data_IF_885342711099
#
_entry.id   IF_885342711099
#
_cell.length_a   1.000
_cell.length_b   1.000
_cell.length_c   1.000
_cell.angle_alpha   90.00
_cell.angle_beta   90.00
_cell.angle_gamma   90.00
#
_symmetry.space_group_name_H-M   'P 1'
#
loop_
_entity.id
_entity.type
_entity.pdbx_description
1 polymer ?
#
# COMPACT_ATOMS: atom_id res chain seq x y z
N UNK A 1 -18.61 -26.80 5.78
CA UNK A 1 -17.59 -26.32 5.24
C UNK A 1 -15.93 -26.59 6.16
N UNK A 2 -15.99 -25.53 6.67
CA UNK A 2 -14.91 -25.41 7.88
C UNK A 2 -15.28 -25.43 8.98
N UNK A 3 -14.82 -25.97 10.24
CA UNK A 3 -15.48 -25.91 11.45
C UNK A 3 -14.15 -25.83 12.40
N UNK A 4 -13.64 -24.77 13.10
CA UNK A 4 -12.45 -24.77 13.68
C UNK A 4 -13.31 -24.83 15.55
N UNK A 5 -12.83 -25.79 16.43
CA UNK A 5 -13.42 -25.99 17.33
C UNK A 5 -11.87 -26.13 18.54
N UNK A 6 -12.02 -25.25 19.45
CA UNK A 6 -11.15 -25.34 20.66
C UNK A 6 -9.68 -25.44 20.13
N UNK A 7 -9.31 -24.56 19.09
CA UNK A 7 -7.88 -24.06 18.66
C UNK A 7 -7.26 -23.71 19.69
N UNK A 8 -6.14 -24.26 20.11
CA UNK A 8 -5.30 -23.38 21.17
C UNK A 8 -3.89 -23.62 20.50
N UNK A 9 -3.81 -22.42 19.46
CA UNK A 9 -2.35 -22.57 19.16
C UNK A 9 -1.66 -21.97 19.91
N UNK A 10 0.02 -21.49 20.04
CA UNK A 10 0.87 -20.47 20.81
C UNK A 10 0.60 -18.85 20.38
N UNK A 11 -0.22 -18.81 18.80
CA UNK A 11 -0.48 -17.56 18.70
C UNK A 11 -1.93 -17.62 17.98
N UNK A 12 -2.33 -18.23 18.07
CA UNK A 12 -3.67 -18.18 17.28
C UNK A 12 -4.52 -19.12 18.19
N UNK A 13 -5.87 -18.37 19.06
CA UNK A 13 -6.71 -19.35 20.01
C UNK A 13 -8.09 -18.57 19.10
N UNK A 14 -8.66 -19.96 19.05
CA UNK A 14 -10.75 -19.48 18.44
C UNK A 14 -10.97 -20.77 18.99
N UNK A 15 -12.16 -20.38 19.62
CA UNK A 15 -12.64 -21.32 20.45
C UNK A 15 -14.09 -21.91 19.68
N UNK A 16 -14.46 -21.54 18.83
CA UNK A 16 -15.21 -22.22 17.67
C UNK A 16 -15.66 -21.24 16.88
N UNK A 17 -15.77 -21.73 15.72
CA UNK A 17 -15.94 -20.78 14.42
C UNK A 17 -15.98 -21.65 13.72
N UNK A 18 -17.18 -21.87 12.61
CA UNK A 18 -18.19 -22.50 11.61
C UNK A 18 -18.12 -21.40 10.19
N UNK A 19 -17.75 -22.11 9.34
CA UNK A 19 -17.25 -21.26 7.91
C UNK A 19 -18.37 -22.15 6.95
N UNK A 20 -19.85 -21.84 6.54
CA UNK A 20 -20.51 -22.74 5.60
C UNK A 20 -20.21 -22.30 3.99
N UNK A 21 -21.10 -23.13 3.42
CA UNK A 21 -20.73 -22.70 1.45
C UNK A 21 -21.73 -21.58 1.63
N UNK A 22 -20.92 -20.15 0.71
CA UNK A 22 -21.77 -19.16 0.47
C UNK A 22 -21.44 -18.11 1.72
N UNK A 23 -21.06 -18.49 2.71
CA UNK A 23 -21.00 -17.22 3.65
C UNK A 23 -20.09 -16.08 3.19
N UNK A 24 -20.74 -15.09 3.79
CA UNK A 24 -19.39 -13.66 2.80
C UNK A 24 -18.98 -13.41 4.83
N UNK A 25 -17.41 -13.34 5.00
CA UNK A 25 -16.88 -13.08 6.21
C UNK A 25 -15.78 -11.81 6.29
N UNK A 26 -16.19 -11.15 7.48
CA UNK A 26 -15.27 -10.14 7.32
C UNK A 26 -14.44 -10.36 8.84
N UNK A 27 -13.01 -10.50 8.56
CA UNK A 27 -12.23 -10.84 9.74
C UNK A 27 -11.52 -9.31 10.15
N UNK A 28 -11.69 -8.59 11.00
CA UNK A 28 -10.83 -7.39 11.09
C UNK A 28 -10.13 -7.19 12.32
N UNK A 29 -8.68 -6.94 12.42
CA UNK A 29 -8.04 -6.59 13.34
C UNK A 29 -6.83 -5.87 12.77
N UNK A 30 -5.70 -5.36 13.54
CA UNK A 30 -4.89 -4.50 13.17
C UNK A 30 -3.80 -5.24 12.51
N UNK A 31 -2.28 -4.71 12.05
CA UNK A 31 -1.53 -5.75 11.69
C UNK A 31 -0.65 -6.15 13.14
N UNK A 32 -0.12 -7.44 12.46
CA UNK A 32 0.39 -8.11 13.41
C UNK A 32 -0.85 -8.83 14.62
N UNK A 33 -1.96 -8.59 14.59
CA UNK A 33 -2.64 -8.71 15.39
C UNK A 33 -3.15 -10.71 15.17
N UNK A 34 -2.42 -11.59 14.64
CA UNK A 34 -2.54 -12.55 13.84
C UNK A 34 -3.25 -13.03 12.57
N UNK A 35 -4.23 -12.01 12.07
CA UNK A 35 -4.76 -12.57 10.73
C UNK A 35 -4.03 -13.31 10.04
N UNK A 36 -2.76 -13.06 9.80
CA UNK A 36 -2.19 -14.31 8.65
C UNK A 36 -2.25 -15.60 9.04
N UNK A 37 -2.44 -15.89 10.50
CA UNK A 37 -2.42 -17.18 10.92
C UNK A 37 -3.45 -17.96 10.45
N UNK A 38 -4.76 -17.37 10.64
CA UNK A 38 -5.80 -17.44 9.62
C UNK A 38 -6.00 -17.97 8.59
N UNK A 39 -5.18 -17.30 7.68
CA UNK A 39 -4.70 -17.89 6.02
C UNK A 39 -4.10 -18.97 5.53
N UNK A 40 -3.08 -19.08 6.86
CA UNK A 40 -2.36 -20.22 7.26
C UNK A 40 -3.22 -21.26 7.72
N UNK A 41 -3.91 -21.14 8.43
CA UNK A 41 -4.70 -22.58 9.55
C UNK A 41 -5.81 -22.57 8.31
N UNK A 42 -6.55 -21.85 7.48
CA UNK A 42 -7.37 -22.51 6.74
C UNK A 42 -6.83 -23.01 5.33
N UNK A 43 -5.46 -22.42 5.02
CA UNK A 43 -4.83 -23.25 3.79
C UNK A 43 -3.69 -24.60 4.53
N UNK A 44 -4.01 -25.02 5.36
CA UNK A 44 -2.93 -26.20 5.94
C UNK A 44 -1.72 -25.88 6.14
N UNK A 45 -1.34 -24.23 6.34
CA UNK A 45 0.34 -24.00 6.32
C UNK A 45 0.58 -23.64 7.52
N UNK A 46 -0.40 -23.29 9.06
CA UNK A 46 0.26 -23.54 10.24
C UNK A 46 0.33 -24.54 10.88
N UNK A 47 1.55 -24.71 11.28
CA UNK A 47 2.27 -26.01 11.91
C UNK A 47 1.66 -26.03 13.37
N UNK A 48 1.56 -27.07 14.26
CA UNK A 48 1.33 -27.36 15.47
C UNK A 48 0.32 -27.21 15.80
N UNK A 49 -1.18 -27.60 14.61
CA UNK A 49 -2.15 -27.92 14.80
C UNK A 49 -2.33 -29.07 15.32
N UNK A 50 -3.50 -28.89 16.43
CA UNK A 50 -3.68 -30.50 17.10
C UNK A 50 -5.08 -31.06 16.32
N UNK A 51 -4.83 -32.27 16.13
CA UNK A 51 -5.66 -33.42 15.29
C UNK A 51 -6.53 -33.56 15.41
N UNK A 52 -7.73 -32.53 14.37
CA UNK A 52 -9.28 -32.79 14.76
C UNK A 52 -9.69 -31.24 15.42
N UNK A 53 -9.20 -30.47 15.54
CA UNK A 53 -9.30 -28.78 15.75
C UNK A 53 -9.81 -28.37 14.81
N UNK A 54 -9.38 -28.66 13.52
CA UNK A 54 -10.15 -28.46 12.50
C UNK A 54 -10.30 -29.15 11.50
N UNK A 55 -12.15 -29.08 11.39
CA UNK A 55 -12.40 -30.34 10.63
C UNK A 55 -13.11 -29.44 9.19
N UNK A 56 -12.91 -30.28 7.86
CA UNK A 56 -13.03 -29.39 6.53
C UNK A 56 -13.63 -30.91 6.00
N UNK A 57 -14.69 -30.24 4.81
CA UNK A 57 -15.25 -31.13 4.02
C UNK A 57 -14.64 -30.37 2.56
N UNK A 58 -14.11 -29.50 2.44
CA UNK A 58 -13.75 -28.76 1.39
C UNK A 58 -11.67 -29.43 0.90
N UNK A 59 -11.99 -29.05 -0.27
CA UNK A 59 -10.12 -29.55 -0.34
C UNK A 59 -9.27 -28.56 -0.33
N UNK A 60 -8.01 -28.28 0.48
CA UNK A 60 -7.31 -27.32 0.42
C UNK A 60 -6.95 -26.78 -1.29
N UNK A 61 -7.12 -27.72 -1.95
CA UNK A 61 -7.21 -27.00 -3.06
C UNK A 61 -8.18 -25.89 -3.82
N UNK A 62 -9.34 -26.10 -3.19
CA UNK A 62 -10.07 -25.03 -3.59
C UNK A 62 -10.27 -24.21 -2.62
N UNK A 63 -9.21 -23.77 -2.00
CA UNK A 63 -9.26 -22.55 -1.11
C UNK A 63 -7.96 -21.55 -1.76
N UNK A 64 -8.54 -20.94 -2.19
CA UNK A 64 -7.54 -19.53 -2.75
C UNK A 64 -7.11 -17.98 -1.93
N UNK A 65 -5.92 -17.79 -1.63
CA UNK A 65 -5.54 -16.92 -1.06
C UNK A 65 -5.34 -15.69 -2.15
N UNK A 66 -5.67 -14.58 -1.23
CA UNK A 66 -5.03 -13.46 -2.38
C UNK A 66 -4.53 -12.53 -1.55
N UNK A 67 -3.31 -12.13 -1.20
CA UNK A 67 -2.77 -10.97 -1.01
C UNK A 67 -1.73 -10.51 -1.36
N UNK A 68 -1.17 -9.10 -0.73
CA UNK A 68 0.14 -8.54 -1.49
C UNK A 68 1.02 -9.61 -1.32
N UNK A 69 1.51 -10.09 -0.39
CA UNK A 69 2.96 -11.05 -0.31
C UNK A 69 2.89 -11.84 -1.85
N UNK A 70 1.61 -12.53 -1.68
CA UNK A 70 1.91 -13.66 -2.98
C UNK A 70 1.75 -12.46 -4.18
N UNK A 71 1.27 -11.73 -4.38
CA UNK A 71 1.28 -11.29 -5.69
C UNK A 71 2.59 -10.34 -5.86
N UNK A 72 3.68 -10.06 -4.65
CA UNK A 72 5.11 -9.69 -4.97
C UNK A 72 5.83 -11.06 -4.87
N UNK A 73 5.67 -12.07 -4.79
CA UNK A 73 6.05 -13.15 -5.07
C UNK A 73 5.97 -13.61 -6.54
N UNK A 74 4.62 -13.51 -7.06
CA UNK A 74 4.58 -14.12 -8.52
C UNK A 74 5.39 -13.00 -9.45
N UNK A 75 5.43 -11.24 -8.92
CA UNK A 75 5.93 -10.33 -9.72
C UNK A 75 7.55 -10.83 -9.67
N UNK A 76 8.29 -10.75 -8.30
CA UNK A 76 9.37 -11.10 -8.57
C UNK A 76 9.80 -12.48 -9.30
N UNK A 77 8.76 -13.38 -9.27
CA UNK A 77 9.19 -14.99 -10.35
C UNK A 77 9.17 -14.26 -11.93
N UNK A 78 8.19 -13.66 -12.16
CA UNK A 78 7.99 -13.36 -13.45
C UNK A 78 9.51 -12.45 -13.75
N UNK A 79 9.98 -11.44 -13.13
CA UNK A 79 11.02 -10.75 -13.14
C UNK A 79 12.29 -11.27 -13.44
N UNK A 80 12.49 -12.33 -12.93
CA UNK A 80 13.07 -13.29 -12.91
C UNK A 80 13.49 -14.28 -14.19
N UNK A 81 12.31 -14.53 -14.64
CA UNK A 81 11.81 -15.25 -15.76
C UNK A 81 12.24 -14.51 -16.77
N UNK A 82 11.82 -13.00 -17.09
CA UNK A 82 11.74 -11.58 -17.90
C UNK A 82 13.38 -11.59 -18.13
N UNK A 83 14.21 -11.61 -17.12
CA UNK A 83 15.79 -11.25 -17.14
C UNK A 83 16.22 -12.83 -17.65
N UNK A 84 16.31 -13.46 -17.65
CA UNK A 84 16.79 -14.58 -18.37
C UNK A 84 16.15 -14.58 -19.64
N UNK A 85 14.91 -14.16 -20.71
CA UNK A 85 15.21 -13.82 -21.56
C UNK A 85 15.82 -13.09 -22.32
N UNK A 86 16.35 -11.94 -21.70
CA UNK A 86 18.02 -11.53 -22.43
C UNK A 86 18.67 -12.32 -22.67
N UNK A 87 18.53 -13.09 -22.21
CA UNK A 87 19.86 -14.05 -22.82
C UNK A 87 19.85 -14.97 -24.05
N UNK A 88 18.21 -14.92 -24.80
CA UNK A 88 17.69 -15.82 -25.52
C UNK A 88 16.75 -15.33 -26.54
N UNK A 89 16.26 -15.86 -27.89
CA UNK A 89 15.30 -15.09 -28.75
C UNK A 89 14.70 -15.13 -28.68
N UNK A 90 13.84 -15.84 -27.55
CA UNK A 90 12.53 -16.36 -27.87
C UNK A 90 11.56 -15.43 -26.35
N UNK A 91 10.21 -14.51 -26.91
CA UNK A 91 9.48 -13.83 -25.99
C UNK A 91 8.90 -14.83 -24.91
N UNK A 92 9.59 -15.36 -23.83
CA UNK A 92 9.02 -16.15 -22.83
C UNK A 92 8.31 -15.77 -21.39
N UNK A 93 8.27 -14.54 -21.42
CA UNK A 93 7.08 -13.77 -20.55
C UNK A 93 5.99 -14.07 -20.51
N UNK A 94 5.29 -14.26 -19.37
CA UNK A 94 4.31 -14.79 -18.74
C UNK A 94 3.51 -13.48 -18.84
N UNK A 95 2.16 -13.71 -20.00
CA UNK A 95 1.10 -12.55 -20.05
C UNK A 95 -0.26 -13.04 -19.04
N UNK A 96 -0.85 -11.71 -19.24
CA UNK A 96 -2.28 -11.78 -17.93
C UNK A 96 -3.24 -12.71 -18.50
N UNK A 97 -3.24 -13.26 -19.88
CA UNK A 97 -4.12 -14.38 -20.49
C UNK A 97 -3.41 -16.08 -19.60
N UNK A 98 -2.18 -16.05 -19.92
CA UNK A 98 -1.76 -17.38 -19.42
C UNK A 98 -1.70 -17.40 -18.22
N UNK A 99 -2.18 -16.83 -17.18
CA UNK A 99 -2.60 -17.03 -16.03
C UNK A 99 -4.25 -17.55 -15.85
N UNK A 100 -4.62 -17.85 -16.75
CA UNK A 100 -6.21 -17.58 -17.09
C UNK A 100 -6.34 -19.64 -17.54
N UNK A 101 -7.36 -20.09 -17.10
CA UNK A 101 -7.44 -21.77 -17.68
C UNK A 101 -8.31 -21.14 -18.96
N UNK A 102 -7.52 -21.93 -19.97
CA UNK A 102 -7.70 -22.13 -21.66
C UNK A 102 -8.81 -22.00 -22.05
N UNK A 103 -9.94 -22.29 -21.33
CA UNK A 103 -11.36 -22.55 -22.18
C UNK A 103 -12.49 -21.13 -21.52
N UNK A 104 -12.05 -20.50 -20.76
CA UNK A 104 -12.57 -19.09 -20.31
C UNK A 104 -12.30 -17.58 -21.15
N UNK A 105 -11.55 -17.68 -21.98
CA UNK A 105 -10.83 -16.40 -22.47
C UNK A 105 -12.64 -15.51 -22.78
N UNK A 106 -13.76 -16.04 -23.23
CA UNK A 106 -14.69 -16.11 -23.57
C UNK A 106 -15.80 -15.27 -22.19
N UNK A 107 -15.24 -15.56 -21.09
CA UNK A 107 -16.14 -15.72 -19.37
C UNK A 107 -16.77 -13.61 -19.48
N UNK A 108 -17.37 -13.53 -19.29
CA UNK A 108 -18.16 -12.41 -19.10
C UNK A 108 -17.33 -11.87 -17.53
N UNK A 109 -16.80 -12.93 -16.56
CA UNK A 109 -16.14 -11.83 -15.74
C UNK A 109 -14.43 -11.35 -15.89
N UNK A 110 -14.30 -11.48 -17.46
CA UNK A 110 -13.02 -10.38 -17.56
C UNK A 110 -13.79 -9.57 -18.24
N UNK A 111 -14.57 -9.57 -18.68
CA UNK A 111 -15.22 -7.91 -18.81
C UNK A 111 -15.74 -7.25 -17.90
N UNK A 112 -16.51 -7.89 -16.74
CA UNK A 112 -17.17 -7.10 -15.36
C UNK A 112 -15.70 -6.72 -14.37
N UNK A 113 -14.63 -7.69 -14.76
CA UNK A 113 -13.18 -6.85 -13.93
C UNK A 113 -12.49 -6.21 -14.79
N UNK A 114 -12.87 -5.60 -16.13
CA UNK A 114 -12.44 -4.78 -17.03
C UNK A 114 -11.18 -5.02 -17.49
N UNK A 115 -10.79 -6.35 -17.98
CA UNK A 115 -9.46 -7.11 -18.11
C UNK A 115 -9.11 -7.49 -19.44
N UNK A 116 -10.44 -7.23 -20.14
CA UNK A 116 -9.95 -7.84 -21.49
C UNK A 116 -9.01 -7.19 -22.21
N UNK A 117 -9.06 -5.94 -22.31
CA UNK A 117 -7.86 -5.04 -22.57
C UNK A 117 -6.14 -5.38 -22.52
N UNK A 118 -6.02 -5.96 -21.17
CA UNK A 118 -4.87 -6.35 -20.48
C UNK A 118 -4.33 -7.56 -20.72
N UNK A 119 -5.14 -8.78 -21.65
CA UNK A 119 -5.03 -10.10 -21.47
C UNK A 119 -3.70 -10.25 -22.17
N UNK A 120 -3.00 -9.77 -23.35
CA UNK A 120 -1.70 -9.71 -23.84
C UNK A 120 -0.71 -9.31 -23.56
N UNK A 121 -1.32 -8.01 -22.24
CA UNK A 121 0.09 -7.22 -20.76
C UNK A 121 0.75 -8.47 -20.67
N UNK A 122 2.22 -8.18 -20.19
CA UNK A 122 3.12 -8.71 -19.66
C UNK A 122 3.03 -8.58 -18.34
N UNK A 123 2.73 -9.92 -17.43
CA UNK A 123 2.30 -9.43 -15.87
C UNK A 123 2.83 -8.80 -15.01
N UNK A 124 4.17 -8.69 -15.52
CA UNK A 124 5.41 -7.38 -15.06
C UNK A 124 5.04 -6.01 -15.18
N UNK A 125 4.23 -5.72 -16.34
CA UNK A 125 3.82 -4.75 -16.83
C UNK A 125 2.46 -3.92 -16.49
N UNK A 126 1.98 -5.05 -15.62
CA UNK A 126 0.61 -5.02 -14.73
C UNK A 126 0.25 -3.73 -13.05
N UNK A 127 0.14 -3.03 -13.47
CA UNK A 127 -0.44 -1.98 -12.00
C UNK A 127 -1.01 -3.45 -10.82
N UNK A 128 -0.51 -2.63 -9.68
CA UNK A 128 -1.01 -3.56 -8.00
C UNK A 128 -2.22 -3.83 -8.80
N UNK A 129 -3.07 -3.13 -8.58
CA UNK A 129 -4.59 -2.80 -8.87
C UNK A 129 -5.12 -4.38 -10.15
N UNK A 130 -4.45 -3.94 -10.98
CA UNK A 130 -4.61 -4.99 -12.93
C UNK A 130 -4.26 -6.11 -12.57
N UNK A 131 -3.21 -6.60 -11.84
CA UNK A 131 -2.89 -8.09 -11.36
C UNK A 131 -3.50 -8.50 -9.77
N UNK A 132 -4.00 -7.74 -9.41
CA UNK A 132 -4.87 -8.18 -7.98
C UNK A 132 -6.27 -8.47 -8.44
N UNK A 133 -6.52 -8.06 -10.02
CA UNK A 133 -8.07 -8.13 -10.33
C UNK A 133 -7.40 -9.49 -11.57
N UNK A 134 -6.61 -9.64 -11.69
CA UNK A 134 -6.28 -11.01 -12.47
C UNK A 134 -6.06 -12.23 -11.31
N UNK A 135 -5.20 -12.38 -9.96
CA UNK A 135 -5.30 -13.16 -9.51
C UNK A 135 -7.19 -13.64 -8.81
N UNK A 136 -8.06 -12.30 -8.89
CA UNK A 136 -9.26 -12.63 -8.08
C UNK A 136 -10.05 -13.29 -10.04
N UNK A 137 -9.82 -12.99 -10.75
CA UNK A 137 -10.45 -13.67 -11.97
C UNK A 137 -10.34 -14.93 -12.40
N UNK A 138 -8.75 -15.51 -11.96
CA UNK A 138 -7.90 -16.84 -12.27
C UNK A 138 -8.58 -17.58 -11.15
N UNK A 139 -8.82 -17.17 -9.62
CA UNK A 139 -9.84 -17.74 -8.73
C UNK A 139 -11.24 -17.81 -8.93
N UNK A 140 -12.04 -17.04 -9.52
CA UNK A 140 -13.51 -17.26 -9.61
C UNK A 140 -13.13 -18.36 -10.94
N UNK A 141 -12.71 -18.20 -11.72
CA UNK A 141 -12.39 -18.99 -13.05
C UNK A 141 -12.41 -20.34 -13.20
N UNK A 142 -10.96 -20.35 -11.86
CA UNK A 142 -10.79 -22.17 -11.51
C UNK A 142 -11.97 -22.89 -10.55
N UNK A 143 -13.04 -22.10 -10.54
CA UNK A 143 -14.47 -22.46 -9.59
C UNK A 143 -13.77 -23.00 -7.90
N UNK A 144 -13.14 -22.00 -7.10
CA UNK A 144 -12.93 -22.04 -5.90
C UNK A 144 -14.05 -22.60 -5.01
N UNK A 145 -13.95 -23.11 -3.84
CA UNK A 145 -14.88 -23.17 -2.62
C UNK A 145 -14.70 -22.17 -1.89
N UNK A 146 -13.68 -21.32 -1.47
CA UNK A 146 -13.28 -20.31 -0.28
C UNK A 146 -11.94 -19.41 -0.94
N UNK A 147 -12.39 -18.12 -1.37
CA UNK A 147 -11.88 -17.34 -1.73
C UNK A 147 -11.54 -16.23 -0.22
N UNK A 148 -10.04 -15.94 -0.19
CA UNK A 148 -9.94 -15.70 1.14
C UNK A 148 -8.61 -14.08 0.40
N UNK A 149 -9.32 -12.83 1.25
CA UNK A 149 -8.70 -11.74 0.23
C UNK A 149 -8.39 -11.13 1.55
N UNK A 150 -6.44 -10.61 1.34
CA UNK A 150 -6.37 -9.69 2.53
C UNK A 150 -6.12 -8.37 1.88
N UNK A 151 -6.24 -7.84 3.08
CA UNK A 151 -6.78 -6.15 2.39
C UNK A 151 -6.74 -5.42 0.83
N UNK A 152 -8.07 -6.54 0.50
CA UNK A 152 -8.36 -6.51 -1.19
C UNK A 152 -8.35 -4.99 -2.00
N UNK A 153 -8.65 -4.42 -1.50
CA UNK A 153 -9.35 -2.89 -1.42
C UNK A 153 -7.85 -1.78 -1.36
N UNK A 154 -6.87 -2.18 -0.54
CA UNK A 154 -5.78 -1.02 -0.71
C UNK A 154 -4.68 -1.11 -2.18
N UNK A 155 -4.59 0.24 -2.58
CA UNK A 155 -4.01 0.76 -3.97
C UNK A 155 -4.84 0.54 -4.96
N UNK A 156 -6.18 0.21 -4.59
CA UNK A 156 -7.38 0.68 -6.04
C UNK A 156 -8.19 1.98 -6.10
N UNK A 157 -8.56 2.41 -6.85
CA UNK A 157 -8.92 3.57 -6.94
C UNK A 157 -10.27 3.23 -6.70
N UNK A 158 -11.71 4.42 -6.50
CA UNK A 158 -12.86 4.07 -6.09
C UNK A 158 -13.34 3.15 -7.25
N UNK A 159 -13.46 3.65 -8.67
CA UNK A 159 -14.10 2.64 -9.33
C UNK A 159 -13.62 1.03 -9.62
N UNK A 160 -12.45 0.99 -9.20
CA UNK A 160 -11.87 -0.27 -9.08
C UNK A 160 -12.09 -1.27 -8.16
N UNK A 161 -12.56 -0.16 -6.89
CA UNK A 161 -13.16 -0.91 -5.54
C UNK A 161 -14.37 -0.97 -5.85
N UNK A 162 -15.35 -0.48 -6.31
CA UNK A 162 -16.48 -0.67 -6.91
C UNK A 162 -17.22 -1.72 -7.18
N UNK A 163 -16.60 -1.74 -8.73
CA UNK A 163 -16.27 -3.27 -9.75
C UNK A 163 -16.05 -4.61 -8.72
N UNK A 164 -14.74 -4.56 -8.18
CA UNK A 164 -14.01 -5.27 -7.17
C UNK A 164 -15.38 -5.89 -6.54
N UNK A 165 -15.51 -5.16 -5.16
CA UNK A 165 -16.71 -5.43 -4.55
C UNK A 165 -18.10 -6.12 -5.04
N UNK A 166 -18.67 -5.38 -6.48
CA UNK A 166 -19.84 -6.31 -7.08
C UNK A 166 -19.35 -7.56 -7.67
N UNK A 167 -18.37 -8.13 -8.09
CA UNK A 167 -17.94 -9.23 -8.78
C UNK A 167 -17.67 -10.01 -7.79
N UNK A 168 -17.51 -9.96 -6.57
CA UNK A 168 -16.74 -10.52 -5.47
C UNK A 168 -18.60 -11.19 -4.43
N UNK A 169 -19.16 -9.82 -4.86
CA UNK A 169 -21.03 -10.26 -4.56
C UNK A 169 -21.79 -11.30 -5.55
N UNK A 170 -21.76 -10.92 -6.26
CA UNK A 170 -22.19 -12.09 -7.47
C UNK A 170 -21.33 -13.21 -7.32
N UNK A 171 -20.61 -13.54 -7.49
CA UNK A 171 -19.32 -14.67 -6.68
C UNK A 171 -20.00 -15.30 -5.86
N UNK A 172 -20.52 -14.75 -4.57
CA UNK A 172 -20.72 -14.69 -3.26
C UNK A 172 -22.07 -15.64 -3.42
N UNK A 173 -22.91 -14.92 -3.81
CA UNK A 173 -24.67 -15.02 -4.46
C UNK A 173 -24.79 -16.71 -5.42
N UNK A 174 -23.69 -16.84 -5.93
CA UNK A 174 -22.86 -17.90 -6.82
C UNK A 174 -23.19 -19.15 -6.14
N UNK A 175 -22.63 -18.86 -4.68
CA UNK A 175 -21.99 -19.82 -3.84
C UNK A 175 -21.09 -20.15 -3.32
N UNK A 176 -20.09 -19.78 -3.73
CA UNK A 176 -18.29 -19.11 -3.26
C UNK A 176 -18.52 -18.57 -2.27
N UNK A 177 -17.81 -18.98 -1.33
CA UNK A 177 -17.15 -18.34 0.02
C UNK A 177 -16.44 -17.38 -0.08
N UNK A 178 -16.77 -16.11 0.48
CA UNK A 178 -15.37 -15.01 0.47
C UNK A 178 -15.56 -14.68 1.27
N UNK A 179 -14.04 -14.06 2.02
CA UNK A 179 -13.31 -14.43 3.12
C UNK A 179 -12.64 -12.75 2.96
N UNK A 180 -12.83 -11.85 4.03
CA UNK A 180 -12.15 -10.37 3.78
C UNK A 180 -10.99 -10.48 4.94
N UNK A 181 -9.98 -10.41 4.75
CA UNK A 181 -9.07 -10.13 5.90
C UNK A 181 -8.76 -8.43 6.20
N UNK A 182 -9.34 -7.84 6.85
CA UNK A 182 -9.19 -6.20 7.02
C UNK A 182 -8.02 -5.74 8.16
N UNK A 183 -7.99 -4.82 8.20
CA UNK A 183 -7.30 -3.83 8.73
C UNK A 183 -7.55 -2.61 9.17
N UNK A 184 -8.77 -2.22 8.05
CA UNK A 184 -9.74 -0.91 7.88
C UNK A 184 -10.63 -1.12 8.25
N UNK A 185 -11.69 -0.58 9.31
CA UNK A 185 -13.48 -0.61 9.23
C UNK A 185 -13.99 0.03 7.92
N UNK A 186 -13.49 1.15 7.24
CA UNK A 186 -13.83 1.56 6.02
C UNK A 186 -13.93 0.37 4.95
N UNK A 187 -13.17 -0.52 4.16
CA UNK A 187 -12.99 -1.39 3.50
C UNK A 187 -13.56 -2.77 3.75
N UNK A 188 -14.43 -2.50 4.95
CA UNK A 188 -16.00 -3.24 5.16
C UNK A 188 -16.72 -3.15 4.43
N UNK A 189 -16.80 -4.12 3.22
CA UNK A 189 -18.27 -4.05 1.78
C UNK A 189 -19.69 -4.88 2.44
N UNK A 190 -20.22 -3.48 2.31
CA UNK A 190 -21.77 -3.49 3.22
C UNK A 190 -22.71 -5.02 2.80
N UNK A 191 -22.63 -5.31 1.95
CA UNK A 191 -22.77 -6.96 1.49
C UNK A 191 -22.64 -8.19 2.36
N UNK A 192 -21.29 -8.12 3.11
CA UNK A 192 -20.74 -8.83 3.89
C UNK A 192 -21.68 -8.44 5.65
N UNK A 193 -22.08 -9.70 6.00
CA UNK A 193 -23.14 -9.89 7.17
C UNK A 193 -22.81 -10.94 8.50
N UNK A 194 -21.48 -11.33 7.85
CA UNK A 194 -20.77 -12.37 9.38
C UNK A 194 -19.44 -11.72 9.85
N UNK A 195 -19.09 -11.51 10.49
CA UNK A 195 -17.92 -10.32 11.11
C UNK A 195 -17.20 -11.22 12.37
N UNK A 196 -16.05 -11.18 12.18
CA UNK A 196 -15.22 -11.78 12.98
C UNK A 196 -14.04 -10.98 13.68
N UNK A 197 -13.26 -10.54 14.89
CA UNK A 197 -12.19 -9.78 14.89
C UNK A 197 -11.24 -10.76 15.83
N UNK A 198 -9.97 -10.04 15.31
CA UNK A 198 -8.41 -10.96 15.79
C UNK A 198 -7.98 -9.75 16.54
N UNK A 199 -7.63 -9.84 17.97
CA UNK A 199 -6.76 -9.34 18.76
C UNK A 199 -5.83 -10.39 19.79
N UNK A 200 -4.50 -9.67 19.33
CA UNK A 200 -3.60 -10.68 20.27
C UNK A 200 -3.19 -12.14 20.05
N UNK A 201 -4.01 -12.65 18.53
CA UNK A 201 -3.73 -13.83 18.37
C UNK A 201 -5.07 -14.65 19.02
N UNK A 202 -5.80 -13.82 19.76
CA UNK A 202 -7.51 -14.20 19.57
C UNK A 202 -8.53 -14.22 18.45
N UNK A 203 -9.34 -15.13 18.27
CA UNK A 203 -10.63 -14.80 17.23
C UNK A 203 -11.89 -14.71 18.09
N UNK A 204 -12.70 -13.60 17.76
CA UNK A 204 -13.80 -13.82 18.12
C UNK A 204 -14.76 -13.45 17.28
N UNK A 205 -15.98 -14.02 17.12
CA UNK A 205 -17.12 -13.93 16.21
C UNK A 205 -17.92 -12.91 16.91
N UNK A 206 -18.52 -12.01 16.01
CA UNK A 206 -19.51 -10.48 16.47
C UNK A 206 -20.68 -10.84 16.07
N UNK A 207 -21.05 -12.02 15.68
CA UNK A 207 -22.56 -12.11 14.93
C UNK A 207 -23.53 -12.17 15.53
N UNK A 208 -23.21 -12.30 17.34
CA UNK A 208 -23.96 -12.20 18.09
C UNK A 208 -24.31 -11.07 18.93
N UNK A 209 -23.38 -10.19 18.53
CA UNK A 209 -23.55 -8.76 18.88
C UNK A 209 -24.51 -7.48 18.27
N UNK A 210 -25.14 -6.82 18.73
CA UNK A 210 -25.86 -6.07 17.90
C UNK A 210 -24.71 -4.85 17.44
N UNK A 211 -25.61 -3.91 16.33
CA UNK A 211 -24.66 -3.23 15.83
C UNK A 211 -23.71 -2.51 16.61
N UNK A 212 -24.29 -1.84 17.86
CA UNK A 212 -23.73 -0.55 18.64
C UNK A 212 -22.35 -1.43 19.30
N UNK A 213 -22.87 -2.38 19.94
CA UNK A 213 -21.52 -3.36 20.79
C UNK A 213 -20.73 -3.95 19.45
N UNK A 214 -21.03 -4.36 18.38
CA UNK A 214 -20.37 -4.35 17.33
C UNK A 214 -18.97 -3.83 16.82
N UNK A 215 -19.67 -2.44 16.63
CA UNK A 215 -18.96 -1.31 16.18
C UNK A 215 -17.62 -0.98 17.35
N UNK A 216 -18.32 -1.01 18.55
CA UNK A 216 -17.25 -0.56 19.89
C UNK A 216 -16.16 -2.12 19.78
N UNK A 217 -16.47 -3.22 19.69
CA UNK A 217 -15.38 -4.09 19.44
C UNK A 217 -14.52 -4.04 18.78
N UNK A 218 -15.26 -3.49 17.33
CA UNK A 218 -14.50 -2.95 16.40
C UNK A 218 -13.31 -1.98 16.60
N UNK A 219 -13.92 -0.74 17.64
CA UNK A 219 -13.11 0.26 17.70
C UNK A 219 -11.76 0.00 18.83
N UNK A 220 -12.04 -1.33 19.29
CA UNK A 220 -11.14 -1.03 20.42
C UNK A 220 -10.65 -2.44 19.72
N UNK A 221 -10.47 -3.22 19.14
CA UNK A 221 -9.39 -4.32 18.41
C UNK A 221 -8.47 -3.13 17.85
N UNK A 222 -8.76 -2.46 16.67
CA UNK A 222 -8.45 -1.63 16.12
C UNK A 222 -7.55 -0.34 17.50
N UNK A 223 -7.79 -0.23 17.79
CA UNK A 223 -7.44 0.65 19.28
C UNK A 223 -7.27 1.93 18.81
N UNK A 224 -8.21 2.37 18.39
CA UNK A 224 -9.37 3.95 17.78
C UNK A 224 -9.39 4.99 18.87
N UNK A 225 -9.23 4.15 20.28
CA UNK A 225 -9.54 5.50 21.36
C UNK A 225 -8.05 5.64 21.88
N UNK A 226 -6.85 4.79 21.33
CA UNK A 226 -5.88 5.28 22.29
C UNK A 226 -5.14 6.48 21.38
N UNK A 227 -5.61 8.01 22.28
CA UNK A 227 -5.38 8.78 21.46
C UNK A 227 -3.87 9.65 22.22
N UNK A 228 -2.86 8.57 22.29
CA UNK A 228 -1.30 8.69 22.72
C UNK A 228 -0.94 9.52 20.90
N UNK A 229 -0.73 10.87 21.36
CA UNK A 229 -0.34 11.87 20.42
C UNK A 229 1.15 11.52 20.70
N UNK A 230 1.47 10.73 19.53
CA UNK A 230 3.32 10.45 19.48
C UNK A 230 3.92 12.01 19.69
N UNK A 231 4.93 12.41 20.85
CA UNK A 231 5.91 13.46 20.40
C UNK A 231 6.64 13.19 19.67
N UNK A 232 5.95 14.39 18.51
CA UNK A 232 7.31 14.26 16.96
C UNK A 232 8.02 15.15 17.58
N UNK A 233 9.64 14.83 16.92
CA UNK A 233 10.77 15.43 17.14
C UNK A 233 10.61 16.57 16.47
N UNK A 234 11.51 18.17 17.47
CA UNK A 234 11.13 19.14 16.79
C UNK A 234 12.16 19.13 15.86
N UNK A 235 12.06 19.53 14.81
CA UNK A 235 12.83 19.56 13.20
C UNK A 235 13.61 21.24 13.25
N UNK A 236 14.39 21.95 13.39
CA UNK A 236 14.90 23.27 13.40
C UNK A 236 15.09 23.49 12.06
N UNK A 237 14.38 23.43 10.97
CA UNK A 237 14.35 24.06 10.29
C UNK A 237 12.78 24.60 9.54
N UNK A 238 12.34 26.10 9.47
CA UNK A 238 10.71 26.18 9.14
C UNK A 238 11.25 26.89 6.99
N UNK A 239 9.86 26.80 6.56
CA UNK A 239 9.77 27.66 5.16
C UNK A 239 9.48 29.20 5.57
N UNK A 240 10.11 29.82 6.18
CA UNK A 240 9.28 30.70 6.94
C UNK A 240 10.25 31.74 5.73
N UNK A 241 11.51 31.20 5.38
CA UNK A 241 12.41 32.21 5.02
C UNK A 241 13.08 31.96 3.34
N UNK A 242 12.20 30.64 3.17
CA UNK A 242 12.27 30.18 1.68
C UNK A 242 12.20 31.78 0.66
N UNK A 243 13.29 31.75 -0.03
CA UNK A 243 12.81 33.05 -0.94
C UNK A 243 12.54 32.90 -2.28
N UNK A 244 12.10 31.56 -2.57
CA UNK A 244 11.18 31.69 -3.98
C UNK A 244 9.83 31.53 -3.74
N UNK A 245 9.09 32.10 -4.47
CA UNK A 245 7.54 32.08 -4.80
C UNK A 245 6.86 30.52 -5.08
N UNK A 246 7.33 29.84 -5.07
CA UNK A 246 7.06 28.43 -5.58
C UNK A 246 8.24 27.02 -5.00
N UNK A 247 7.90 26.03 -4.54
CA UNK A 247 8.50 25.14 -4.04
C UNK A 247 8.69 24.04 -5.18
N UNK A 248 7.52 23.99 -6.27
CA UNK A 248 7.49 23.07 -7.66
C UNK A 248 6.79 24.53 -8.81
N UNK A 249 7.45 24.49 -9.83
CA UNK A 249 6.39 24.94 -10.96
C UNK A 249 6.72 24.12 -12.00
N UNK A 250 5.90 23.73 -12.44
CA UNK A 250 5.27 22.81 -13.96
C UNK A 250 5.04 23.80 -14.75
N UNK A 251 5.22 24.08 -16.39
CA UNK A 251 4.90 25.15 -17.05
C UNK A 251 4.77 24.23 -18.14
N UNK A 252 3.15 23.86 -18.60
CA UNK A 252 3.07 23.00 -20.07
C UNK A 252 3.83 21.92 -20.16
N UNK A 253 4.42 20.93 -18.96
CA UNK A 253 5.02 19.82 -19.38
C UNK A 253 4.38 18.77 -19.86
N UNK A 254 5.24 18.20 -20.95
CA UNK A 254 4.38 16.93 -21.80
C UNK A 254 5.63 15.67 -21.61
N UNK A 255 4.71 15.00 -20.74
CA UNK A 255 5.77 13.66 -20.58
C UNK A 255 5.46 12.33 -21.92
N UNK A 256 5.84 11.81 -22.44
CA UNK A 256 5.86 10.80 -23.41
C UNK A 256 6.53 9.10 -23.76
N UNK A 257 5.78 7.85 -23.37
CA UNK A 257 6.81 6.84 -23.73
C UNK A 257 6.38 6.23 -24.93
N UNK A 258 7.26 6.38 -26.05
CA UNK A 258 6.76 5.69 -27.23
C UNK A 258 5.85 6.43 -28.06
N UNK A 259 4.46 6.37 -28.65
CA UNK A 259 3.69 7.03 -29.04
C UNK A 259 2.54 7.21 -27.58
N UNK A 260 2.66 6.66 -26.51
CA UNK A 260 1.60 6.74 -25.49
C UNK A 260 2.05 8.00 -24.69
N UNK A 261 1.24 9.12 -24.72
CA UNK A 261 0.80 10.47 -23.84
C UNK A 261 0.96 10.06 -22.60
N UNK A 262 1.56 10.42 -21.53
CA UNK A 262 1.45 10.00 -20.06
C UNK A 262 0.88 10.97 -19.38
N UNK A 263 1.54 12.43 -19.66
CA UNK A 263 1.20 13.61 -19.26
C UNK A 263 1.04 14.54 -20.47
N UNK A 264 0.37 15.27 -20.59
CA UNK A 264 0.11 16.75 -21.78
C UNK A 264 -0.19 17.76 -21.39
N UNK A 265 0.88 18.39 -21.42
CA UNK A 265 0.28 20.08 -20.98
C UNK A 265 0.36 20.76 -19.50
N UNK A 266 0.77 19.78 -18.77
CA UNK A 266 0.41 19.46 -17.30
C UNK A 266 1.02 20.88 -16.60
N UNK A 267 0.05 21.66 -15.43
CA UNK A 267 0.59 22.84 -15.34
C UNK A 267 0.30 22.94 -13.87
N UNK A 268 1.34 22.95 -12.83
CA UNK A 268 0.81 22.73 -11.38
C UNK A 268 2.73 23.77 -10.77
N UNK A 269 1.82 24.58 -9.75
CA UNK A 269 2.32 25.31 -9.39
C UNK A 269 1.98 25.27 -7.54
N UNK A 270 2.69 24.87 -6.81
CA UNK A 270 3.30 24.44 -5.13
C UNK A 270 4.18 25.85 -4.35
N UNK A 271 3.30 26.35 -3.83
CA UNK A 271 4.12 27.82 -2.99
C UNK A 271 4.36 26.75 -1.69
N UNK A 272 5.17 27.48 -0.56
CA UNK A 272 5.52 27.67 0.67
C UNK A 272 4.13 27.10 1.71
N UNK A 273 3.90 25.96 2.12
CA UNK A 273 3.20 25.53 3.12
C UNK A 273 1.87 25.79 2.48
N UNK A 274 1.90 25.60 1.17
CA UNK A 274 0.75 25.01 -0.05
C UNK A 274 0.89 23.62 -0.13
N UNK A 275 0.15 22.94 0.87
CA UNK A 275 -0.03 21.02 0.77
C UNK A 275 -0.86 20.78 -0.33
N UNK A 276 -0.24 20.11 -1.34
CA UNK A 276 -0.95 19.64 -2.48
C UNK A 276 -1.93 18.21 -2.03
N UNK A 277 -2.73 17.58 -2.51
CA UNK A 277 -3.26 16.30 -2.67
C UNK A 277 -3.35 16.37 -3.83
N UNK A 278 -2.99 15.47 -4.69
CA UNK A 278 -2.78 15.09 -5.69
C UNK A 278 -3.52 13.23 -6.00
N UNK A 279 -4.76 13.75 -6.70
CA UNK A 279 -5.74 12.56 -7.44
C UNK A 279 -5.91 11.96 -8.47
N UNK A 280 -6.56 10.91 -8.67
CA UNK A 280 -7.03 10.70 -10.24
C UNK A 280 -6.81 9.22 -10.36
N UNK A 281 -7.48 8.61 -11.49
CA UNK A 281 -7.15 7.34 -11.38
C UNK A 281 -6.14 6.29 -11.10
N UNK A 282 -5.73 4.68 -11.35
CA UNK A 282 -4.82 4.45 -11.54
C UNK A 282 -4.36 4.37 -13.56
N UNK A 283 -3.00 4.94 -13.16
CA UNK A 283 -2.34 4.77 -14.66
C UNK A 283 -2.60 6.70 -15.23
N UNK A 284 -3.09 7.27 -14.92
CA UNK A 284 -3.49 8.35 -14.79
C UNK A 284 -2.15 9.16 -14.66
N UNK A 285 -1.33 8.86 -14.42
CA UNK A 285 0.25 9.80 -14.45
C UNK A 285 0.89 9.83 -13.19
N UNK A 286 0.02 9.60 -12.14
CA UNK A 286 0.60 10.53 -10.72
C UNK A 286 2.14 10.21 -10.91
N UNK A 287 2.50 9.33 -10.72
CA UNK A 287 3.75 8.53 -10.44
C UNK A 287 4.70 9.22 -11.28
N UNK A 288 4.40 9.66 -12.85
CA UNK A 288 5.31 10.10 -13.57
C UNK A 288 5.71 12.04 -13.21
N UNK A 289 4.55 12.58 -12.81
CA UNK A 289 3.97 13.66 -12.47
C UNK A 289 4.83 13.78 -11.20
N UNK A 290 5.09 12.98 -9.96
CA UNK A 290 6.16 13.06 -9.17
C UNK A 290 7.52 12.97 -9.25
N UNK A 291 7.84 11.99 -10.49
CA UNK A 291 8.92 11.44 -11.19
C UNK A 291 9.61 12.99 -11.78
N UNK A 292 8.67 13.52 -12.32
CA UNK A 292 9.14 15.11 -12.61
C UNK A 292 10.03 16.28 -11.61
N UNK A 293 9.31 15.95 -10.94
CA UNK A 293 9.25 16.63 -9.51
C UNK A 293 10.70 16.32 -8.91
N UNK A 294 10.37 15.07 -8.31
CA UNK A 294 12.18 14.26 -8.25
C UNK A 294 12.89 14.17 -8.92
N UNK A 295 13.15 14.08 -10.39
CA UNK A 295 14.11 14.04 -10.48
C UNK A 295 14.26 12.60 -11.41
N UNK A 296 13.49 11.87 -11.05
CA UNK A 296 13.65 10.23 -11.28
C UNK A 296 12.86 9.71 -12.98
N UNK A 297 12.07 11.12 -13.56
CA UNK A 297 11.87 11.00 -14.73
C UNK A 297 12.76 11.45 -15.47
N UNK A 298 13.98 11.02 -16.31
CA UNK A 298 13.98 11.82 -17.33
C UNK A 298 13.96 12.92 -18.32
N UNK A 299 12.80 12.90 -18.77
CA UNK A 299 11.85 13.90 -19.55
C UNK A 299 11.71 15.33 -18.57
N UNK A 300 12.19 15.43 -16.74
CA UNK A 300 12.07 16.60 -16.76
C UNK A 300 12.74 17.46 -16.84
N UNK A 301 14.31 16.95 -17.86
CA UNK A 301 15.15 17.71 -18.43
C UNK A 301 14.90 18.43 -19.67
N UNK A 302 13.40 18.07 -20.28
CA UNK A 302 13.16 18.32 -21.79
C UNK A 302 12.19 19.25 -21.41
N UNK A 303 11.63 19.33 -20.07
CA UNK A 303 10.34 20.43 -19.86
C UNK A 303 10.65 21.57 -18.89
N UNK A 304 9.68 22.55 -18.81
CA UNK A 304 9.76 23.32 -18.06
C UNK A 304 9.34 23.30 -16.76
N UNK A 305 10.33 22.64 -15.92
CA UNK A 305 10.68 21.91 -14.20
C UNK A 305 11.28 22.94 -13.74
N UNK A 306 10.36 23.39 -12.60
CA UNK A 306 11.42 24.15 -11.73
C UNK A 306 10.87 23.46 -9.96
N UNK A 307 11.93 23.01 -9.23
CA UNK A 307 11.82 22.83 -8.31
C UNK A 307 12.69 23.00 -6.79
N UNK A 308 12.39 23.64 -6.00
CA UNK A 308 13.09 24.37 -4.74
C UNK A 308 14.20 25.36 -5.22
N UNK A 309 13.52 26.03 -6.53
CA UNK A 309 14.49 26.99 -6.73
C UNK A 309 15.64 26.80 -8.17
N UNK A 310 15.79 25.51 -8.31
CA UNK A 310 16.64 24.90 -9.20
C UNK A 310 15.98 24.73 -10.26
N UNK A 311 16.06 25.06 -11.43
CA UNK A 311 15.43 24.94 -12.81
C UNK A 311 16.10 23.87 -13.31
N UNK A 312 15.53 22.74 -14.07
CA UNK A 312 16.18 21.21 -14.57
C UNK A 312 16.87 21.83 -15.79
N UNK A 313 18.23 21.26 -15.74
CA UNK A 313 18.62 21.30 -16.72
C UNK A 313 19.73 22.40 -16.54
N UNK A 314 19.65 23.01 -15.93
CA UNK A 314 20.49 24.14 -15.89
C UNK A 314 22.03 23.93 -15.41
N UNK A 315 22.46 22.43 -15.04
CA UNK A 315 23.97 21.99 -14.47
C UNK A 315 23.92 22.08 -12.94
N UNK A 316 22.69 21.73 -12.08
CA UNK A 316 22.80 21.69 -11.20
C UNK A 316 22.73 19.88 -10.98
N UNK A 317 22.80 18.99 -9.62
CA UNK A 317 23.28 18.10 -9.74
C UNK A 317 21.39 17.60 -9.02
N UNK A 318 20.98 16.49 -9.48
CA UNK A 318 19.70 15.67 -8.86
C UNK A 318 19.87 15.74 -7.74
N UNK A 319 20.96 15.53 -6.73
CA UNK A 319 21.21 15.23 -4.92
C UNK A 319 21.32 16.51 -5.13
N UNK A 320 21.68 17.68 -5.39
CA UNK A 320 21.31 18.96 -4.49
C UNK A 320 20.27 19.41 -4.53
N UNK A 321 19.02 18.68 -5.12
CA UNK A 321 17.81 19.45 -5.33
C UNK A 321 17.43 18.31 -3.91
N UNK A 322 17.54 16.66 -3.82
CA UNK A 322 17.20 15.65 -3.20
C UNK A 322 17.07 15.73 -2.05
N UNK A 323 18.36 16.47 -1.50
CA UNK A 323 19.12 17.24 0.09
C UNK A 323 17.75 17.50 0.98
N UNK A 324 17.08 18.19 0.21
CA UNK A 324 16.10 19.01 0.74
C UNK A 324 14.72 17.78 0.47
N UNK A 325 14.59 17.40 -0.17
CA UNK A 325 13.09 16.42 -0.40
C UNK A 325 13.27 15.42 0.50
N UNK A 326 11.73 14.98 1.42
CA UNK A 326 11.85 13.32 1.81
C UNK A 326 10.73 12.95 0.43
N UNK A 327 11.35 11.81 0.46
CA UNK A 327 10.62 11.05 -0.61
C UNK A 327 10.33 9.81 -0.30
N UNK A 328 8.52 9.00 0.04
CA UNK A 328 8.36 8.01 0.20
C UNK A 328 7.54 7.74 -1.12
N UNK A 329 7.59 6.88 -1.41
CA UNK A 329 7.14 5.80 -2.66
C UNK A 329 7.21 4.00 -2.63
N UNK A 330 6.26 3.78 -3.48
CA UNK A 330 6.04 1.98 -3.01
C UNK A 330 7.43 1.96 -4.46
N UNK A 331 8.47 2.76 -5.12
CA UNK A 331 9.07 2.42 -6.08
C UNK A 331 10.46 2.35 -5.29
N UNK A 332 10.72 2.97 -4.10
CA UNK A 332 11.67 3.43 -3.26
C UNK A 332 11.43 2.02 -2.29
N UNK A 333 10.32 1.71 -1.63
CA UNK A 333 9.81 0.58 -0.91
C UNK A 333 10.75 -0.52 -1.56
N UNK A 334 10.29 -1.09 -2.38
CA UNK A 334 10.33 -2.01 -3.19
C UNK A 334 11.96 -2.59 -3.27
N UNK A 335 12.43 -1.56 -4.05
CA UNK A 335 13.60 -1.53 -3.79
C UNK A 335 14.61 -1.28 -2.54
N UNK A 336 14.09 -1.33 -1.41
CA UNK A 336 14.70 -0.93 -0.39
C UNK A 336 15.22 -2.02 0.29
N UNK A 337 16.12 -3.39 -0.57
CA UNK A 337 16.68 -4.47 0.02
C UNK A 337 17.75 -4.76 0.86
N UNK A 338 17.70 -3.77 1.92
CA UNK A 338 19.14 -3.48 2.43
C UNK A 338 18.81 -4.42 4.12
N UNK A 339 20.07 -5.76 4.45
CA UNK A 339 20.23 -6.50 5.43
C UNK A 339 20.75 -5.37 6.95
N UNK A 340 19.89 -4.55 7.02
CA UNK A 340 20.30 -3.46 8.31
C UNK A 340 19.03 -3.20 9.04
N UNK A 341 19.08 -2.77 10.50
CA UNK A 341 18.38 -2.21 11.16
C UNK A 341 17.41 -1.41 11.04
N UNK A 342 16.42 -1.20 11.30
CA UNK A 342 15.77 0.20 11.31
C UNK A 342 16.45 1.06 11.74
N UNK A 343 16.95 1.51 12.58
CA UNK A 343 17.66 2.81 12.88
C UNK A 343 18.57 3.15 12.06
N UNK A 344 19.44 2.01 11.63
CA UNK A 344 20.15 2.46 10.23
C UNK A 344 19.37 2.48 9.19
N UNK A 345 18.20 2.18 8.92
CA UNK A 345 17.42 2.17 7.85
C UNK A 345 17.11 4.03 7.58
N UNK A 346 16.29 4.64 9.25
CA UNK A 346 16.14 5.79 9.13
C UNK A 346 17.51 6.84 9.03
N UNK A 347 18.52 6.59 9.64
CA UNK A 347 19.83 7.05 9.37
C UNK A 347 20.20 7.39 7.78
N UNK A 348 19.93 6.43 7.22
CA UNK A 348 20.13 5.92 5.76
C UNK A 348 19.54 7.68 4.73
N UNK A 349 18.60 8.63 5.77
CA UNK A 349 17.67 9.60 5.83
C UNK A 349 18.65 10.62 5.63
N UNK A 350 19.74 10.70 6.42
CA UNK A 350 20.50 11.79 6.00
C UNK A 350 21.21 11.99 4.92
N UNK A 351 21.57 10.74 4.20
CA UNK A 351 22.69 10.50 3.07
C UNK A 351 22.32 10.29 1.96
N UNK A 352 20.58 10.20 1.85
CA UNK A 352 19.88 10.26 0.63
C UNK A 352 20.45 8.39 -0.29
N UNK A 353 20.49 8.04 0.78
CA UNK A 353 21.39 6.75 0.09
C UNK A 353 20.48 5.38 0.39
N UNK A 354 19.87 4.54 -0.33
CA UNK A 354 19.73 3.03 0.28
C UNK A 354 20.86 2.39 0.84
N UNK A 355 20.66 2.17 2.21
CA UNK A 355 21.86 1.73 3.01
C UNK A 355 22.79 2.76 3.81
N UNK A 356 23.74 3.05 4.65
CA UNK A 356 24.54 3.20 4.94
C UNK A 356 25.60 3.73 4.55
N UNK A 357 26.75 4.58 4.24
CA UNK A 357 27.90 3.99 3.37
C UNK A 357 29.12 5.23 4.26
N UNK A 358 28.72 6.07 5.11
CA UNK A 358 29.27 7.01 5.78
C UNK A 358 28.94 6.79 7.27
N UNK A 359 29.81 7.03 8.40
CA UNK A 359 29.58 7.33 9.90
C UNK A 359 28.45 7.98 10.18
N UNK A 360 27.93 7.36 10.95
CA UNK A 360 26.35 8.13 11.96
C UNK A 360 27.04 8.55 13.18
N UNK A 361 26.86 9.89 12.98
CA UNK A 361 27.02 10.19 14.37
C UNK A 361 25.85 10.19 15.86
N UNK A 362 26.11 10.42 16.73
CA UNK A 362 25.56 10.28 18.15
C UNK A 362 24.03 10.87 17.52
N UNK A 363 24.33 12.30 17.62
CA UNK A 363 23.16 13.26 17.07
C UNK A 363 22.41 12.46 16.18
N UNK A 364 22.91 12.20 15.29
CA UNK A 364 21.85 11.37 14.05
C UNK A 364 21.18 10.22 14.06
N UNK A 365 21.74 9.56 15.31
CA UNK A 365 21.23 8.22 15.80
C UNK A 365 20.48 8.35 17.23
N UNK A 366 20.16 9.59 17.94
CA UNK A 366 19.49 9.74 18.60
C UNK A 366 18.19 10.79 18.00
N UNK A 367 18.17 11.40 16.72
CA UNK A 367 17.16 11.96 16.22
C UNK A 367 16.38 10.95 15.36
N UNK A 368 17.37 10.04 14.51
CA UNK A 368 16.65 8.50 14.20
C UNK A 368 15.62 7.43 15.35
N UNK A 369 16.09 8.07 16.71
CA UNK A 369 15.45 6.96 17.71
C UNK A 369 14.13 7.62 17.91
N UNK A 370 14.35 9.23 18.75
CA UNK A 370 13.30 10.06 18.26
C UNK A 370 11.85 9.60 17.68
N UNK A 371 12.30 9.53 15.84
CA UNK A 371 11.49 9.11 15.05
C UNK A 371 11.54 8.17 14.82
N UNK A 372 11.49 7.03 15.45
CA UNK A 372 11.43 5.60 15.70
C UNK A 372 10.09 5.48 16.79
N UNK A 373 10.29 6.10 18.01
CA UNK A 373 9.40 6.37 19.07
C UNK A 373 8.43 7.39 18.90
N UNK A 374 8.25 7.83 17.86
CA UNK A 374 6.79 8.63 17.28
C UNK A 374 6.29 7.43 16.59
N UNK A 375 7.05 6.77 15.29
CA UNK A 375 6.11 6.22 15.02
C UNK A 375 5.85 4.99 15.59
N UNK A 376 5.95 4.49 16.68
CA UNK A 376 5.63 3.30 17.63
C UNK A 376 6.61 2.46 17.58
N UNK A 377 7.91 2.76 17.17
CA UNK A 377 8.74 1.49 16.58
C UNK A 377 10.30 1.36 17.73
N UNK A 378 9.92 2.16 18.88
CA UNK A 378 10.95 2.39 19.24
C UNK A 378 11.71 1.63 19.96
N UNK A 379 11.12 0.34 20.36
CA UNK A 379 11.55 -0.77 21.25
C UNK A 379 11.92 -1.84 20.11
N UNK A 380 11.80 -1.36 18.42
CA UNK A 380 11.97 -2.26 17.88
C UNK A 380 13.38 -2.09 17.13
N UNK A 381 14.40 -1.16 17.35
CA UNK A 381 15.04 -0.54 16.78
C UNK A 381 16.37 -1.39 16.01
N UNK A 382 16.37 -2.26 16.40
CA UNK A 382 17.80 -3.54 16.45
C UNK A 382 16.96 -4.76 15.56
N UNK A 383 15.77 -4.43 15.60
CA UNK A 383 14.93 -5.09 14.40
C UNK A 383 15.68 -5.06 13.37
N UNK A 384 15.44 -6.01 12.30
CA UNK A 384 15.77 -5.87 10.62
C UNK A 384 14.90 -5.34 10.17
N UNK A 385 15.24 -4.76 9.01
CA UNK A 385 13.87 -4.22 8.10
C UNK A 385 13.25 -4.78 7.12
N UNK A 386 13.79 -6.06 6.62
CA UNK A 386 12.92 -7.11 6.48
C UNK A 386 12.30 -8.20 6.96
N UNK A 387 12.43 -7.85 8.70
CA UNK A 387 11.32 -8.95 9.62
C UNK A 387 10.58 -7.97 10.24
N UNK A 388 10.31 -7.13 10.23
CA UNK A 388 8.96 -6.47 10.39
C UNK A 388 8.00 -6.27 9.32
N UNK A 389 6.71 -6.36 9.50
CA UNK A 389 5.25 -5.69 8.75
C UNK A 389 5.66 -4.99 7.47
N UNK A 390 5.04 -4.74 6.32
CA UNK A 390 4.91 -4.48 5.18
C UNK A 390 4.37 -2.85 6.04
N UNK A 391 3.52 -2.74 6.86
CA UNK A 391 3.02 -1.52 7.54
C UNK A 391 3.89 -0.89 8.11
N UNK A 392 4.84 -1.17 9.01
CA UNK A 392 5.89 -0.74 9.87
C UNK A 392 7.05 -0.62 9.48
N UNK A 393 7.67 -1.05 8.01
CA UNK A 393 8.14 -1.09 6.97
C UNK A 393 7.92 0.11 6.41
N UNK A 394 6.43 0.86 5.82
CA UNK A 394 6.40 2.03 5.47
C UNK A 394 6.61 2.94 6.56
N UNK A 395 6.05 3.09 7.82
CA UNK A 395 6.49 3.38 9.14
C UNK A 395 7.62 4.13 8.95
N UNK A 396 8.88 3.42 8.83
CA UNK A 396 10.49 3.43 8.99
C UNK A 396 11.08 4.58 7.50
N UNK A 397 10.32 3.92 6.40
CA UNK A 397 10.52 4.67 5.41
C UNK A 397 10.23 6.01 5.69
N UNK A 398 8.93 6.52 6.45
CA UNK A 398 8.46 8.32 6.59
C UNK A 398 8.95 8.38 7.51
N UNK A 399 10.04 7.87 8.52
CA UNK A 399 10.77 7.91 9.67
C UNK A 399 12.12 8.65 8.73
N UNK A 400 12.76 7.81 7.94
CA UNK A 400 13.44 8.13 6.91
C UNK A 400 13.60 9.37 6.35
N UNK A 401 12.51 9.63 5.69
CA UNK A 401 12.34 11.09 4.66
C UNK A 401 12.32 11.81 5.17
N UNK A 402 11.71 11.92 6.95
CA UNK A 402 11.87 13.00 7.63
C UNK A 402 12.58 13.38 8.81
N UNK A 403 14.00 12.44 8.96
CA UNK A 403 14.68 12.83 9.92
C UNK A 403 15.72 14.23 9.37
N UNK A 404 15.79 14.09 8.11
CA UNK A 404 17.01 15.11 7.79
C UNK A 404 15.86 16.87 7.60
N UNK A 405 14.98 16.62 8.44
CA UNK A 405 13.44 18.16 8.20
C UNK A 405 13.68 18.63 6.69
N UNK A 406 12.72 17.73 5.98
CA UNK A 406 12.72 18.21 4.41
C UNK A 406 11.65 19.51 4.09
N UNK A 407 12.65 20.32 3.14
CA UNK A 407 11.17 21.51 2.63
C UNK A 407 9.92 21.13 1.85
N UNK A 408 10.34 19.94 1.02
CA UNK A 408 9.41 19.23 0.34
C UNK A 408 9.32 18.12 0.59
N UNK A 409 7.82 17.77 1.47
CA UNK A 409 7.46 16.28 1.47
C UNK A 409 7.12 15.85 0.50
N UNK A 410 7.08 14.58 -0.48
CA UNK A 410 6.60 14.08 -1.27
C UNK A 410 6.49 12.46 -1.41
N UNK A 411 5.17 12.27 -1.08
CA UNK A 411 4.51 10.66 -0.59
C UNK A 411 3.57 10.26 -1.12
N UNK A 412 3.73 9.18 -1.98
CA UNK A 412 3.11 8.31 -3.15
C UNK A 412 2.46 7.30 -1.88
N UNK A 413 1.03 7.79 -2.50
CA UNK A 413 0.25 6.38 -1.43
C UNK A 413 0.93 6.08 -0.13
N UNK A 414 0.78 6.67 1.15
CA UNK A 414 1.63 6.66 1.85
C UNK A 414 1.20 5.68 2.84
N UNK A 415 0.10 5.42 3.07
CA UNK A 415 -1.12 4.97 3.38
C UNK A 415 -1.13 3.21 3.40
N UNK A 416 -0.61 3.13 2.37
CA UNK A 416 -0.60 1.66 1.74
C UNK A 416 0.03 0.45 2.70
N UNK A 417 -0.78 -0.14 2.65
CA UNK A 417 -0.60 -1.36 3.93
C UNK A 417 -0.77 -1.13 5.39
N UNK A 418 -0.89 0.14 5.69
CA UNK A 418 -0.87 0.90 7.42
C UNK A 418 -2.47 0.34 7.55
N UNK A 419 -2.48 -0.32 9.21
CA UNK A 419 -3.53 -0.39 9.58
C UNK A 419 -4.27 1.04 9.91
N UNK A 420 -5.75 1.04 10.44
CA UNK A 420 -6.58 2.25 10.34
C UNK A 420 -5.57 2.84 11.58
N UNK A 421 -5.13 1.99 12.73
CA UNK A 421 -4.07 3.27 13.82
C UNK A 421 -3.04 3.34 12.93
N UNK A 422 -1.96 3.09 12.66
CA UNK A 422 -1.11 3.63 12.09
C UNK A 422 -1.17 4.51 10.85
N UNK A 423 -2.33 4.46 9.85
CA UNK A 423 -2.88 5.61 8.66
C UNK A 423 -3.00 6.83 9.91
N UNK A 424 -3.92 6.20 10.70
CA UNK A 424 -4.34 7.96 11.57
C UNK A 424 -3.60 8.39 12.23
N UNK A 425 -2.29 7.77 12.42
CA UNK A 425 -1.31 8.31 13.09
C UNK A 425 -0.42 9.25 12.29
N UNK A 426 -0.34 9.01 10.52
CA UNK A 426 0.03 9.23 9.74
C UNK A 426 -0.43 10.38 9.22
N UNK A 427 -1.73 10.86 9.64
CA UNK A 427 -2.85 11.61 8.52
C UNK A 427 -2.43 12.73 10.04
N UNK A 428 -2.32 12.10 11.79
CA UNK A 428 -2.20 13.14 12.71
C UNK A 428 -0.44 13.84 12.83
N UNK A 429 0.20 13.12 12.05
CA UNK A 429 1.44 13.60 11.67
C UNK A 429 2.12 14.80 10.97
N UNK A 430 0.97 14.52 9.75
CA UNK A 430 0.54 15.73 8.83
C UNK A 430 -0.14 17.07 9.73
N UNK A 431 -0.68 17.23 10.02
CA UNK A 431 -1.23 18.34 10.97
C UNK A 431 -0.55 19.15 11.69
N UNK A 432 0.95 18.37 12.52
CA UNK A 432 1.78 18.71 13.37
C UNK A 432 2.57 19.19 12.07
N UNK A 433 2.64 18.71 10.91
CA UNK A 433 3.77 19.55 10.05
C UNK A 433 2.99 20.78 9.67
N UNK A 434 1.90 20.87 9.40
CA UNK A 434 1.53 22.09 8.81
C UNK A 434 1.07 23.22 10.13
N UNK A 435 1.19 22.37 11.07
CA UNK A 435 1.19 23.48 12.31
C UNK A 435 2.70 24.46 12.98
N UNK A 436 3.66 23.09 12.58
CA UNK A 436 4.60 23.70 12.98
C UNK A 436 5.41 24.66 11.52
N UNK A 437 4.60 24.62 10.79
CA UNK A 437 5.67 25.00 9.20
C UNK A 437 6.67 24.99 8.34
N UNK A 438 7.36 23.74 9.13
CA UNK A 438 8.15 22.72 8.50
C UNK A 438 8.84 22.84 7.05
N UNK A 439 7.52 21.58 6.20
CA UNK A 439 7.24 21.11 5.05
C UNK A 439 6.23 21.40 4.43
N UNK A 440 6.05 21.49 3.14
CA UNK A 440 5.26 21.57 1.93
C UNK A 440 4.99 19.76 2.21
N UNK A 441 3.54 19.66 1.73
CA UNK A 441 3.44 18.14 1.56
C UNK A 441 2.86 18.15 0.40
N UNK A 442 3.75 17.51 -0.75
CA UNK A 442 2.62 16.46 -1.99
C UNK A 442 2.14 15.11 -1.66
N UNK A 443 0.50 15.04 -1.54
CA UNK A 443 0.09 13.71 -0.96
C UNK A 443 -0.55 12.89 -2.28
N UNK A 444 -0.30 12.01 -2.85
CA UNK A 444 -0.69 11.38 -3.24
C UNK A 444 -2.05 10.29 -2.61
N UNK A 445 -2.59 10.46 -2.77
CA UNK A 445 -4.15 9.35 -2.49
C UNK A 445 -5.29 9.16 -3.38
N UNK A 446 -5.72 8.00 -3.03
CA UNK A 446 -7.32 7.59 -4.04
C UNK A 446 -8.31 7.40 -2.72
N UNK A 447 -7.82 7.96 -1.82
CA UNK A 447 -9.23 7.46 -0.25
C UNK A 447 -9.37 9.16 -0.31
N UNK A 448 -10.97 8.96 0.01
CA UNK A 448 -11.91 10.16 0.22
C UNK A 448 -11.27 10.24 1.86
N UNK A 449 -11.10 9.55 2.75
CA UNK A 449 -10.71 9.49 4.10
C UNK A 449 -9.60 10.44 4.39
N UNK A 450 -8.71 10.32 3.44
CA UNK A 450 -7.15 11.30 3.37
C UNK A 450 -7.47 12.63 3.09
N UNK A 451 -8.56 13.13 2.61
CA UNK A 451 -9.07 14.53 2.20
C UNK A 451 -8.90 15.20 3.39
N UNK A 452 -8.02 15.44 3.76
CA UNK A 452 -7.51 16.60 5.01
C UNK A 452 -7.54 17.76 4.69
N UNK A 453 -8.60 18.93 5.61
CA UNK A 453 -8.68 20.28 5.66
C UNK A 453 -7.27 21.05 4.98
N UNK A 454 -6.11 20.38 5.67
CA UNK A 454 -4.40 20.77 5.68
C UNK A 454 -4.32 20.89 3.80
N UNK A 455 -4.66 20.35 2.65
CA UNK A 455 -4.56 20.43 1.79
C UNK A 455 -5.17 21.53 1.11
N UNK A 456 -4.77 22.88 1.42
CA UNK A 456 -5.26 23.85 0.41
C UNK A 456 -5.16 24.31 -1.23
N UNK A 457 -4.85 22.62 -1.56
CA UNK A 457 -4.92 23.04 -3.13
C UNK A 457 -5.05 21.26 -3.36
N UNK A 458 -5.93 20.97 -4.18
CA UNK A 458 -6.07 19.55 -5.02
C UNK A 458 -6.06 19.68 -6.18
N UNK A 459 -5.35 18.76 -6.48
CA UNK A 459 -4.65 18.67 -8.24
C UNK A 459 -5.16 17.01 -8.52
N UNK A 460 -6.20 17.28 -9.37
CA UNK A 460 -6.87 16.05 -10.04
C UNK A 460 -5.85 15.67 -11.47
N UNK A 461 -5.80 14.41 -11.54
CA UNK A 461 -5.30 14.29 -12.92
C UNK A 461 -6.16 13.24 -13.71
N UNK A 462 -7.08 13.89 -14.94
CA UNK A 462 -7.76 13.06 -15.61
C UNK A 462 -7.17 12.08 -16.21
N UNK A 463 -7.68 10.86 -15.86
CA UNK A 463 -7.18 9.56 -16.70
C UNK A 463 -8.00 10.10 -18.49
N UNK A 464 -7.02 10.08 -19.28
CA UNK A 464 -6.96 10.23 -20.47
C UNK A 464 -7.75 8.70 -21.02
N UNK A 465 -8.47 8.38 -21.77
CA UNK A 465 -8.75 7.12 -22.31
C UNK A 465 -8.09 7.06 -23.80
N UNK A 466 -6.81 6.22 -23.75
CA UNK A 466 -6.32 5.96 -24.79
C UNK A 466 -7.31 5.69 -26.05
N UNK A 467 -7.17 5.99 -26.86
CA UNK A 467 -8.10 6.15 -28.58
C UNK A 467 -7.07 5.49 -29.12
#
# INVERSE_FOLDING_TARGET
MIHIKTLNHPQLNITDWRISAGDAWCVIGRNGSGKQLIDQLLTDQLGNVDSGAVLRDVEIQQIRLISFEQQQLIYERELRLAANDLLGDEDTATRAADFLPSETTNSTLIDDLDMRHRLNTRYTQLSTGESRKLLVLQALLEGVSLLILDNPFDSLDQRTCHVLSETLQKANSAGITVMFLLSNRQDIPQWCNLMAAVDEGRLDTLNHLDQKARESRIQEVLQLNDKAQPNWPDTALGLSDYPHKHLVALNGCTVRFGSNVILDQITLNVAPLQHTLITGENGSGKSTLLGLITGDCPQCFSNDVNVLGYQRGNGESVWDIKKHMGIVSNDLHRRYRVHCDIETVVCSGFFDSIGVYDSISDQQRLIASQWLTAAGLGGQARHRFQEISYGEQRLVLIARALVKSPLLLVLDEPTQGLDELNRGRLLDLLEVLNQRRHSTVLFVSHRVDEHLPLFAQHYHLDSRNGH
#
